data_IF_928528750001
#
_entry.id   IF_928528750001
#
_cell.length_a   1.000
_cell.length_b   1.000
_cell.length_c   1.000
_cell.angle_alpha   90.00
_cell.angle_beta   90.00
_cell.angle_gamma   90.00
#
_symmetry.space_group_name_H-M   'P 1'
#
loop_
_entity.id
_entity.type
_entity.pdbx_description
1 polymer ?
#
# COMPACT_ATOMS: atom_id res chain seq x y z
N UNK A 1 -18.46 -19.06 16.79
CA UNK A 1 -18.29 -18.70 17.64
C UNK A 1 -16.95 -17.46 18.00
N UNK A 2 -16.42 -17.60 16.60
CA UNK A 2 -15.27 -16.44 16.22
C UNK A 2 -15.40 -15.94 14.57
N UNK A 3 -15.16 -14.86 14.67
CA UNK A 3 -15.08 -14.07 13.11
C UNK A 3 -14.06 -13.81 13.00
N UNK A 4 -13.15 -13.75 11.89
CA UNK A 4 -12.05 -13.06 11.19
C UNK A 4 -12.58 -12.44 10.06
N UNK A 5 -11.53 -11.20 9.73
CA UNK A 5 -11.36 -10.17 8.69
C UNK A 5 -13.33 -9.88 8.30
N UNK A 6 -13.96 -10.05 9.68
CA UNK A 6 -15.18 -9.00 9.42
C UNK A 6 -14.64 -7.46 9.05
N UNK A 7 -15.92 -7.00 7.94
CA UNK A 7 -15.85 -5.88 7.44
C UNK A 7 -16.22 -4.56 9.19
N UNK A 8 -14.69 -3.77 9.21
CA UNK A 8 -14.70 -2.76 10.49
C UNK A 8 -16.38 -2.19 10.77
N UNK A 9 -17.20 -1.88 9.31
CA UNK A 9 -18.32 -1.14 9.93
C UNK A 9 -19.27 -1.89 10.64
N UNK A 10 -19.00 -3.10 10.59
CA UNK A 10 -19.48 -4.08 11.61
C UNK A 10 -19.45 -4.58 12.93
N UNK A 11 -18.03 -3.78 13.34
CA UNK A 11 -17.81 -3.90 14.87
C UNK A 11 -18.46 -3.45 15.71
N UNK A 12 -19.15 -2.06 15.52
CA UNK A 12 -19.94 -1.93 16.83
C UNK A 12 -21.28 -2.74 17.10
N UNK A 13 -21.71 -3.47 16.45
CA UNK A 13 -22.30 -4.84 16.89
C UNK A 13 -22.13 -5.75 18.15
N UNK A 14 -20.57 -5.67 17.98
CA UNK A 14 -19.94 -7.14 18.52
C UNK A 14 -19.13 -5.91 19.91
N UNK A 15 -18.80 -4.67 19.51
CA UNK A 15 -18.95 -4.47 21.13
C UNK A 15 -19.60 -3.68 22.52
N UNK A 16 -19.64 -5.02 23.09
CA UNK A 16 -20.35 -6.01 24.38
C UNK A 16 -19.56 -6.85 25.00
N UNK A 17 -20.37 -7.00 25.99
CA UNK A 17 -19.82 -8.00 26.93
C UNK A 17 -19.72 -9.48 26.91
N UNK A 18 -20.59 -10.22 25.68
CA UNK A 18 -20.85 -10.94 24.78
C UNK A 18 -19.67 -11.41 23.70
N UNK A 19 -18.81 -10.57 23.85
CA UNK A 19 -17.78 -10.73 22.57
C UNK A 19 -16.41 -10.21 23.25
N UNK A 20 -15.28 -10.60 22.50
CA UNK A 20 -14.01 -10.29 22.88
C UNK A 20 -13.23 -9.87 21.56
N UNK A 21 -12.42 -9.13 21.49
CA UNK A 21 -11.29 -8.51 20.45
C UNK A 21 -9.98 -8.59 20.45
N UNK A 22 -9.38 -9.47 20.09
CA UNK A 22 -7.88 -9.12 19.64
C UNK A 22 -7.45 -8.40 18.51
N UNK A 23 -6.79 -7.57 18.57
CA UNK A 23 -6.29 -6.95 17.44
C UNK A 23 -4.42 -7.00 17.67
N UNK A 24 -4.22 -6.51 15.91
CA UNK A 24 -2.67 -6.44 15.53
C UNK A 24 -2.46 -5.87 14.66
N UNK A 25 -1.55 -5.15 13.78
CA UNK A 25 -0.65 -4.65 13.20
C UNK A 25 -0.52 -5.76 12.60
N UNK A 26 -0.80 -5.91 10.78
CA UNK A 26 -0.23 -7.19 10.06
C UNK A 26 0.63 -6.97 9.03
N UNK A 27 1.32 -7.63 8.11
CA UNK A 27 2.03 -7.19 7.36
C UNK A 27 0.93 -7.49 5.56
N UNK A 28 -0.42 -7.01 6.35
CA UNK A 28 -1.05 -6.71 5.16
C UNK A 28 -1.28 -5.23 4.77
N UNK A 29 -0.30 -4.87 3.63
CA UNK A 29 -0.48 -3.83 3.11
C UNK A 29 -1.54 -3.09 2.11
N UNK A 30 -1.98 -2.23 2.62
CA UNK A 30 -2.64 -1.34 1.21
C UNK A 30 -2.45 -0.14 0.52
N UNK A 31 -1.67 -0.46 -0.59
CA UNK A 31 -0.60 0.69 -1.97
C UNK A 31 -0.58 0.76 -3.35
N UNK A 32 -0.66 1.66 -3.94
CA UNK A 32 -0.42 2.13 -4.86
C UNK A 32 1.00 1.80 -5.71
N UNK A 33 0.88 0.75 -6.53
CA UNK A 33 1.76 0.81 -7.53
C UNK A 33 1.89 1.91 -9.01
N UNK A 34 3.17 2.11 -9.34
CA UNK A 34 3.51 3.02 -10.17
C UNK A 34 3.73 2.28 -11.72
N UNK A 35 3.15 2.67 -12.61
CA UNK A 35 3.48 2.05 -13.67
C UNK A 35 4.56 3.16 -14.65
N UNK A 36 5.50 2.55 -15.13
CA UNK A 36 7.09 2.64 -15.46
C UNK A 36 6.93 3.21 -17.03
N UNK A 37 5.97 2.32 -18.07
CA UNK A 37 5.64 2.63 -18.99
C UNK A 37 4.74 3.78 -19.34
N UNK A 38 4.09 4.39 -18.53
CA UNK A 38 2.69 4.89 -19.10
C UNK A 38 3.69 6.34 -18.66
N UNK A 39 3.07 7.35 -20.01
CA UNK A 39 3.65 8.42 -20.55
C UNK A 39 3.30 9.63 -19.34
N UNK A 40 2.72 9.33 -18.41
CA UNK A 40 2.68 9.98 -17.09
C UNK A 40 3.05 9.78 -16.14
N UNK A 41 3.32 8.83 -15.27
CA UNK A 41 4.09 8.13 -14.47
C UNK A 41 4.92 7.66 -14.50
N UNK A 42 5.92 7.48 -16.07
CA UNK A 42 7.59 7.62 -16.26
C UNK A 42 8.16 8.66 -15.55
N UNK A 43 7.18 9.93 -15.39
CA UNK A 43 7.88 11.12 -15.15
C UNK A 43 7.79 10.68 -13.36
N UNK A 44 8.86 10.74 -12.93
CA UNK A 44 9.25 10.71 -11.62
C UNK A 44 8.73 12.15 -10.77
N UNK A 45 8.60 13.53 -11.01
CA UNK A 45 8.30 14.53 -10.55
C UNK A 45 6.42 14.01 -10.12
N UNK A 46 5.71 13.72 -11.49
CA UNK A 46 4.60 12.65 -11.09
C UNK A 46 4.21 12.18 -9.70
N UNK A 47 5.35 10.85 -10.27
CA UNK A 47 5.19 9.71 -8.89
C UNK A 47 4.93 10.47 -7.77
N UNK A 48 6.13 10.95 -7.45
CA UNK A 48 6.62 12.10 -6.23
C UNK A 48 5.21 12.93 -5.76
N UNK A 49 4.60 13.63 -6.77
CA UNK A 49 3.60 14.64 -6.41
C UNK A 49 2.58 13.74 -5.75
N UNK A 50 2.15 12.28 -6.85
CA UNK A 50 1.65 11.64 -5.79
C UNK A 50 1.55 11.18 -4.66
N UNK A 51 2.79 10.66 -4.26
CA UNK A 51 2.73 10.37 -3.20
C UNK A 51 2.56 11.04 -1.74
N UNK A 52 3.26 12.55 -1.96
CA UNK A 52 2.85 13.55 -1.45
C UNK A 52 1.62 13.99 -1.58
N UNK A 53 0.32 13.77 -2.27
CA UNK A 53 -0.99 13.99 -2.51
C UNK A 53 -1.46 13.24 -2.13
N UNK A 54 -1.50 12.13 -1.11
CA UNK A 54 -2.42 10.89 -0.43
C UNK A 54 -1.81 11.36 0.55
N UNK A 55 -3.31 11.54 1.40
CA UNK A 55 -3.07 11.86 2.73
C UNK A 55 -3.69 10.65 3.86
N UNK A 56 -2.78 9.75 3.72
CA UNK A 56 -2.75 8.62 4.69
C UNK A 56 -3.34 8.79 5.75
N UNK A 57 -3.19 9.26 6.37
CA UNK A 57 -3.28 9.82 7.93
C UNK A 57 -5.19 9.84 8.16
N UNK A 58 -5.42 10.47 7.42
CA UNK A 58 -7.24 10.75 6.98
C UNK A 58 -7.51 9.76 6.58
N UNK A 59 -7.04 9.31 5.57
CA UNK A 59 -7.58 7.87 5.06
C UNK A 59 -7.92 6.76 6.15
N UNK A 60 -6.66 6.33 7.56
CA UNK A 60 -6.62 5.65 8.30
C UNK A 60 -7.68 6.17 9.12
N UNK A 61 -7.56 7.49 9.95
CA UNK A 61 -8.36 7.97 10.95
C UNK A 61 -9.44 8.02 10.78
N UNK A 62 -10.21 8.34 9.39
CA UNK A 62 -11.45 8.82 9.02
C UNK A 62 -12.54 7.74 8.25
N UNK A 63 -11.33 7.39 6.72
CA UNK A 63 -12.02 6.24 6.19
C UNK A 63 -12.07 5.13 6.70
N UNK A 64 -11.42 4.54 7.49
CA UNK A 64 -11.06 3.49 8.02
C UNK A 64 -10.98 3.33 9.44
N UNK A 65 -11.73 4.38 9.89
CA UNK A 65 -12.31 4.77 11.38
C UNK A 65 -11.16 4.35 12.49
N UNK A 66 -9.90 4.21 12.15
CA UNK A 66 -9.29 3.25 12.88
C UNK A 66 -8.58 2.24 13.12
N UNK A 67 -8.94 1.56 12.05
CA UNK A 67 -9.30 0.02 11.85
C UNK A 67 -8.43 0.39 10.71
N UNK A 68 -7.02 0.53 10.66
CA UNK A 68 -5.65 0.16 9.89
C UNK A 68 -4.10 1.53 10.70
N UNK A 69 -3.33 1.23 9.78
CA UNK A 69 -2.24 2.11 10.58
C UNK A 69 -1.84 2.68 8.84
N UNK A 70 -1.16 3.97 9.52
CA UNK A 70 -0.82 4.68 8.00
C UNK A 70 0.47 3.99 8.26
N UNK A 71 0.77 3.93 6.63
CA UNK A 71 2.18 3.06 6.20
C UNK A 71 2.94 4.33 5.71
N UNK A 72 4.29 3.82 6.18
CA UNK A 72 5.37 4.11 5.79
C UNK A 72 6.04 3.09 4.63
N UNK A 73 6.32 2.02 4.51
CA UNK A 73 6.85 1.11 3.38
C UNK A 73 6.04 0.23 3.66
N UNK A 74 6.74 -0.71 3.53
CA UNK A 74 5.88 -2.40 2.73
C UNK A 74 5.65 -3.58 4.29
N UNK A 75 6.43 -3.11 5.40
CA UNK A 75 6.40 -3.75 6.62
C UNK A 75 5.50 -2.56 7.36
N UNK A 76 5.00 -3.06 8.32
CA UNK A 76 4.62 -2.50 9.15
C UNK A 76 5.40 -2.58 10.65
N UNK A 77 5.67 -2.03 11.82
CA UNK A 77 6.63 -1.35 12.80
C UNK A 77 6.49 -2.25 14.31
N UNK A 78 5.91 -3.41 13.88
CA UNK A 78 5.53 -4.80 13.87
C UNK A 78 6.88 -5.53 14.38
N UNK A 79 7.56 -5.44 12.77
CA UNK A 79 9.13 -6.35 12.44
C UNK A 79 10.41 -5.05 12.38
N UNK A 80 11.48 -5.96 12.94
CA UNK A 80 12.58 -5.28 13.01
C UNK A 80 13.44 -4.73 11.79
N UNK A 81 12.25 -4.73 10.92
CA UNK A 81 12.57 -4.24 9.35
C UNK A 81 11.63 -3.38 8.60
N UNK A 82 10.98 -2.74 9.92
CA UNK A 82 9.15 -1.92 9.39
C UNK A 82 9.59 -0.46 9.58
N UNK A 83 8.42 0.51 9.42
CA UNK A 83 8.71 1.50 8.55
C UNK A 83 9.19 2.93 9.73
N UNK A 84 9.38 2.20 11.25
CA UNK A 84 10.30 3.30 11.71
C UNK A 84 11.78 3.37 11.56
N UNK A 85 12.45 2.66 10.52
CA UNK A 85 13.28 2.49 9.92
C UNK A 85 13.68 3.53 8.56
N UNK A 86 12.55 3.88 7.98
CA UNK A 86 12.59 4.46 6.84
C UNK A 86 12.21 5.65 6.65
N UNK A 87 12.42 6.65 5.19
CA UNK A 87 12.15 8.02 5.23
C UNK A 87 10.99 7.77 4.22
N UNK A 88 10.17 8.33 3.98
CA UNK A 88 8.98 8.60 3.09
C UNK A 88 8.15 9.89 2.79
N UNK A 89 8.16 10.45 1.54
CA UNK A 89 6.85 11.49 1.56
C UNK A 89 6.10 11.76 2.35
N UNK A 90 5.67 12.81 3.10
CA UNK A 90 4.77 13.49 3.76
C UNK A 90 3.43 13.59 3.03
N UNK A 91 2.36 13.79 3.47
CA UNK A 91 1.25 14.76 3.02
C UNK A 91 1.56 16.43 2.85
N UNK A 92 1.74 16.55 1.90
CA UNK A 92 2.30 18.26 1.40
C UNK A 92 1.25 18.57 0.00
N UNK A 93 0.26 18.89 -0.25
CA UNK A 93 -0.28 19.20 -1.05
C UNK A 93 0.34 20.51 -1.63
N UNK A 94 0.94 21.33 -1.00
CA UNK A 94 1.39 22.47 -1.39
C UNK A 94 2.84 22.56 -1.87
N UNK A 95 3.57 21.37 -1.51
CA UNK A 95 4.71 21.14 -1.62
C UNK A 95 4.34 20.27 -3.22
N UNK A 96 3.83 19.30 -3.59
CA UNK A 96 3.06 18.30 -4.62
C UNK A 96 2.77 19.42 -5.65
N UNK A 97 2.79 20.87 -6.07
CA UNK A 97 2.39 21.00 -6.36
C UNK A 97 3.62 21.88 -6.96
N UNK A 98 4.46 22.20 -6.11
CA UNK A 98 5.87 22.74 -6.44
C UNK A 98 6.38 22.23 -7.36
N UNK A 99 6.29 20.93 -7.36
CA UNK A 99 7.62 19.93 -7.36
C UNK A 99 7.05 19.46 -9.23
N UNK A 100 5.53 19.52 -9.19
CA UNK A 100 4.73 19.49 -10.57
C UNK A 100 4.50 20.68 -11.68
N UNK A 101 5.11 21.93 -10.89
CA UNK A 101 5.65 22.90 -11.33
C UNK A 101 6.69 23.06 -11.84
N UNK A 102 7.93 22.90 -11.48
CA UNK A 102 9.25 22.70 -11.40
C UNK A 102 9.42 21.81 -12.50
N UNK A 103 8.48 20.72 -12.65
CA UNK A 103 9.24 19.63 -13.81
C UNK A 103 8.26 20.01 -15.12
N UNK A 104 7.69 21.35 -15.11
CA UNK A 104 6.99 21.46 -16.05
C UNK A 104 5.30 21.26 -16.25
N UNK A 105 4.51 20.84 -15.14
CA UNK A 105 3.23 20.91 -15.31
C UNK A 105 2.65 21.30 -14.73
N UNK A 106 1.87 22.48 -15.56
CA UNK A 106 0.87 23.62 -15.12
C UNK A 106 -0.25 23.55 -15.97
N UNK A 107 -1.23 24.06 -14.96
CA UNK A 107 -2.77 24.20 -15.63
C UNK A 107 -2.81 25.69 -16.46
N UNK A 108 -2.73 25.69 -17.49
CA UNK A 108 -2.25 26.67 -18.84
C UNK A 108 -3.62 26.92 -19.48
N UNK A 109 -4.52 26.17 -19.34
CA UNK A 109 -5.98 26.58 -20.32
C UNK A 109 -7.30 27.02 -18.84
N UNK A 110 -6.37 26.56 -17.27
CA UNK A 110 -7.25 27.10 -16.58
C UNK A 110 -9.30 25.99 -16.03
N UNK A 111 -8.91 25.28 -16.58
CA UNK A 111 -9.99 23.68 -16.21
C UNK A 111 -9.52 23.07 -14.70
N UNK A 112 -8.23 23.83 -14.14
CA UNK A 112 -8.11 23.35 -13.23
C UNK A 112 -7.50 21.70 -13.00
N UNK A 113 -6.69 21.08 -14.39
CA UNK A 113 -5.79 19.82 -14.27
C UNK A 113 -5.06 20.36 -15.54
N UNK A 114 -3.77 20.01 -14.62
CA UNK A 114 -2.26 20.13 -15.26
C UNK A 114 -2.13 19.36 -16.52
N UNK A 115 -1.32 20.13 -17.17
CA UNK A 115 -1.20 19.42 -18.54
C UNK A 115 1.03 19.65 -18.91
N UNK A 116 1.44 18.98 -19.61
CA UNK A 116 2.85 19.37 -19.84
C UNK A 116 3.05 18.39 -21.43
N UNK A 117 3.70 19.20 -22.63
CA UNK A 117 3.21 18.95 -24.07
C UNK A 117 2.63 18.45 -24.25
N UNK A 118 0.76 18.81 -24.26
CA UNK A 118 0.10 18.87 -24.70
C UNK A 118 -0.91 17.49 -23.83
N UNK A 119 0.27 16.66 -23.11
CA UNK A 119 -0.54 15.85 -22.12
C UNK A 119 -0.78 16.37 -20.96
N UNK A 120 -2.82 15.57 -20.79
CA UNK A 120 -3.15 16.20 -19.34
C UNK A 120 -2.88 15.28 -18.58
N UNK A 121 -2.69 15.44 -17.14
CA UNK A 121 -2.25 15.21 -15.83
C UNK A 121 -3.20 14.26 -15.69
N UNK A 122 -3.75 13.46 -16.72
CA UNK A 122 -4.80 12.17 -16.16
C UNK A 122 -4.47 10.98 -15.62
N UNK A 123 -4.70 10.73 -14.96
CA UNK A 123 -4.23 9.05 -13.80
C UNK A 123 -5.18 8.02 -13.85
N UNK A 124 -5.37 7.34 -14.47
CA UNK A 124 -5.77 6.10 -14.54
C UNK A 124 -5.42 4.86 -13.71
N UNK A 125 -6.40 5.27 -12.50
CA UNK A 125 -6.14 4.53 -11.33
C UNK A 125 -7.28 2.85 -11.37
N UNK A 126 -6.55 2.02 -11.64
CA UNK A 126 -6.74 0.44 -11.40
C UNK A 126 -6.98 0.24 -10.25
N UNK A 127 -8.35 -0.50 -9.98
CA UNK A 127 -8.22 -1.31 -8.04
C UNK A 127 -9.39 -2.65 -8.82
N UNK A 128 -9.60 -2.83 -7.56
CA UNK A 128 -10.84 -4.04 -7.40
C UNK A 128 -11.71 -3.69 -5.79
N UNK A 129 -13.05 -4.67 -6.03
CA UNK A 129 -13.99 -4.43 -5.24
C UNK A 129 -14.33 -5.39 -3.92
N UNK A 130 -13.01 -6.71 -3.83
CA UNK A 130 -12.97 -7.39 -3.16
C UNK A 130 -12.56 -7.48 -1.33
N UNK A 131 -11.86 -6.05 -1.35
CA UNK A 131 -11.07 -5.39 -0.31
C UNK A 131 -11.72 -4.00 -0.14
N UNK A 132 -12.66 -3.46 0.69
CA UNK A 132 -13.37 -2.58 1.49
C UNK A 132 -12.41 -1.77 1.19
N UNK A 133 -11.07 -2.04 1.51
CA UNK A 133 -10.49 -0.55 1.66
C UNK A 133 -9.94 0.21 0.24
N UNK A 134 -9.88 -0.91 -0.42
CA UNK A 134 -8.96 -0.05 -1.95
C UNK A 134 -10.20 0.82 -2.51
N UNK A 135 -11.24 0.60 -2.93
CA UNK A 135 -11.99 1.40 -3.37
C UNK A 135 -12.33 2.82 -2.61
N UNK A 136 -12.41 2.73 -1.00
CA UNK A 136 -12.16 4.03 -0.94
C UNK A 136 -10.73 4.78 -0.53
N UNK A 137 -9.97 3.78 -1.09
CA UNK A 137 -8.19 4.61 -0.90
C UNK A 137 -8.42 5.10 -2.54
N UNK A 138 -9.22 4.45 -3.55
CA UNK A 138 -9.13 5.23 -4.55
C UNK A 138 -10.02 6.99 -4.78
N UNK A 139 -11.22 6.59 -4.15
CA UNK A 139 -12.20 7.54 -4.15
C UNK A 139 -11.42 8.76 -3.07
N UNK A 140 -10.52 8.25 -1.93
CA UNK A 140 -9.76 9.48 -1.45
C UNK A 140 -8.45 10.22 -2.39
N UNK A 141 -7.87 9.11 -2.73
CA UNK A 141 -6.65 9.25 -3.46
C UNK A 141 -7.27 10.72 -4.70
N UNK A 142 -8.53 9.98 -5.76
CA UNK A 142 -9.22 10.90 -6.44
C UNK A 142 -9.51 12.69 -5.59
N UNK A 143 -9.75 12.81 -4.58
CA UNK A 143 -10.28 13.86 -3.94
C UNK A 143 -9.23 14.35 -3.68
N UNK A 144 -7.82 14.28 -2.95
CA UNK A 144 -6.57 14.95 -2.86
C UNK A 144 -5.94 15.01 -3.65
N UNK A 145 -5.65 14.18 -4.83
CA UNK A 145 -5.00 14.22 -6.12
C UNK A 145 -5.64 15.56 -6.77
N UNK A 146 -6.87 15.85 -7.04
CA UNK A 146 -7.62 16.56 -7.49
C UNK A 146 -7.02 17.89 -6.80
N UNK A 147 -6.82 18.52 -6.20
CA UNK A 147 -6.70 19.64 -5.55
C UNK A 147 -5.14 20.03 -5.86
N UNK A 148 -4.34 19.21 -6.18
CA UNK A 148 -3.09 19.55 -7.08
C UNK A 148 -2.74 19.44 -8.05
N UNK A 149 -4.12 19.25 -9.30
CA UNK A 149 -4.42 19.12 -10.09
C UNK A 149 -4.07 18.04 -11.48
N UNK A 150 -4.44 17.24 -10.98
CA UNK A 150 -4.29 16.11 -11.13
C UNK A 150 -5.80 14.98 -11.43
N UNK A 151 -6.24 14.96 -12.31
CA UNK A 151 -7.81 13.88 -13.12
C UNK A 151 -7.49 12.66 -12.67
N UNK A 152 -8.14 12.06 -11.56
CA UNK A 152 -8.21 10.25 -11.24
C UNK A 152 -9.46 10.09 -11.69
N UNK A 153 -9.31 8.73 -12.48
CA UNK A 153 -10.26 8.27 -13.59
C UNK A 153 -10.31 6.61 -12.74
N UNK A 154 -11.45 6.32 -12.09
CA UNK A 154 -11.24 5.29 -11.06
C UNK A 154 -11.49 3.78 -11.88
N UNK A 155 -10.70 3.25 -12.36
CA UNK A 155 -11.75 1.66 -12.63
C UNK A 155 -11.58 1.02 -11.64
N UNK A 156 -12.67 0.27 -10.75
CA UNK A 156 -12.43 -0.27 -9.75
C UNK A 156 -13.27 -1.91 -10.41
N UNK A 157 -12.42 -2.78 -10.67
CA UNK A 157 -13.05 -4.14 -11.52
C UNK A 157 -12.74 -5.58 -11.33
N UNK A 158 -13.53 -6.44 -10.74
CA UNK A 158 -12.70 -7.85 -10.56
C UNK A 158 -12.30 -8.34 -11.73
N UNK A 159 -12.23 -7.96 -12.98
CA UNK A 159 -11.55 -8.22 -13.89
C UNK A 159 -9.86 -7.53 -13.93
N UNK A 160 -9.61 -6.89 -13.22
CA UNK A 160 -8.42 -6.02 -12.84
C UNK A 160 -6.90 -6.97 -13.22
N UNK A 161 -7.06 -8.72 -12.84
CA UNK A 161 -5.88 -9.25 -13.34
C UNK A 161 -5.37 -9.39 -14.31
N UNK A 162 -6.21 -9.45 -15.20
CA UNK A 162 -6.09 -8.81 -16.83
C UNK A 162 -5.67 -7.64 -17.41
N UNK A 163 -6.63 -6.81 -16.74
CA UNK A 163 -6.07 -5.18 -16.95
C UNK A 163 -4.54 -4.86 -16.95
N UNK A 164 -4.33 -5.38 -15.71
CA UNK A 164 -2.84 -5.03 -14.95
C UNK A 164 -1.51 -5.59 -15.58
N UNK A 165 -2.09 -6.45 -16.52
CA UNK A 165 -0.80 -7.11 -17.63
C UNK A 165 -0.41 -6.61 -18.74
N UNK A 166 -1.86 -5.21 -19.34
CA UNK A 166 -1.78 -4.18 -20.37
C UNK A 166 -0.86 -3.03 -19.74
N UNK A 167 -0.01 -2.78 -19.81
CA UNK A 167 0.37 -1.09 -18.70
C UNK A 167 0.37 -0.26 -19.96
N UNK A 168 -0.42 -0.42 -20.70
CA UNK A 168 -1.27 0.50 -21.62
C UNK A 168 -2.30 1.14 -21.23
N UNK A 169 -3.10 0.27 -20.05
CA UNK A 169 -4.59 0.35 -19.77
C UNK A 169 -4.60 1.16 -18.12
N UNK A 170 -3.53 1.60 -17.45
CA UNK A 170 -3.55 1.82 -16.32
C UNK A 170 -2.27 2.60 -15.54
N UNK A 171 -2.26 3.39 -14.78
CA UNK A 171 -1.19 4.51 -14.84
C UNK A 171 -0.80 4.23 -13.01
N UNK A 172 -1.60 3.60 -12.32
CA UNK A 172 -1.33 3.64 -10.80
C UNK A 172 -2.39 2.28 -10.40
N UNK A 173 -1.78 1.08 -10.18
CA UNK A 173 -2.45 0.14 -9.76
C UNK A 173 -3.07 -0.22 -8.04
N UNK A 174 -3.78 0.16 -7.41
CA UNK A 174 -3.92 -0.03 -5.99
C UNK A 174 -4.32 -1.32 -5.76
N UNK A 175 -3.50 -2.31 -4.93
CA UNK A 175 -3.66 -3.75 -4.50
C UNK A 175 -3.58 -3.91 -2.81
N UNK A 176 -3.69 -5.49 -2.51
CA UNK A 176 -3.45 -5.24 -1.30
C UNK A 176 -2.84 -6.78 -1.07
N UNK A 177 -1.80 -6.99 -0.12
CA UNK A 177 -0.97 -7.89 -0.27
C UNK A 177 -0.40 -8.47 1.18
N UNK A 178 -0.14 -9.24 1.86
CA UNK A 178 0.49 -9.96 2.81
C UNK A 178 1.74 -9.76 2.35
N UNK A 179 2.61 -9.12 3.01
CA UNK A 179 4.05 -8.39 2.66
C UNK A 179 4.86 -9.37 3.12
N UNK A 180 4.84 -10.32 4.07
CA UNK A 180 6.09 -11.44 5.42
C UNK A 180 5.11 -12.42 5.26
N UNK A 181 4.26 -13.12 4.68
CA UNK A 181 4.01 -14.36 5.16
C UNK A 181 4.68 -15.05 5.78
N UNK A 182 5.56 -15.62 6.01
CA UNK A 182 6.27 -16.25 6.92
C UNK A 182 7.16 -15.77 7.69
N UNK A 183 6.93 -14.46 7.94
CA UNK A 183 8.05 -13.36 8.58
C UNK A 183 8.90 -13.06 8.14
N UNK A 184 9.41 -13.79 7.10
CA UNK A 184 10.68 -13.31 5.87
C UNK A 184 10.67 -11.85 5.18
N UNK A 185 11.58 -11.36 5.19
CA UNK A 185 11.37 -9.93 4.07
C UNK A 185 11.09 -10.03 2.54
N UNK A 186 11.93 -11.13 2.45
CA UNK A 186 11.94 -11.58 1.24
C UNK A 186 11.23 -11.43 0.08
N UNK A 187 10.11 -11.84 0.46
CA UNK A 187 8.67 -12.24 0.25
C UNK A 187 8.06 -11.73 -1.10
N UNK A 188 8.05 -9.91 -0.23
CA UNK A 188 7.18 -8.46 -1.32
C UNK A 188 8.40 -8.73 -2.36
N UNK A 189 9.86 -8.47 -2.16
CA UNK A 189 10.92 -8.03 -3.15
C UNK A 189 10.50 -8.62 -4.28
N UNK A 190 11.22 -10.61 -4.31
CA UNK A 190 10.88 -11.34 -4.78
C UNK A 190 9.74 -11.25 -5.98
N UNK A 191 8.11 -11.28 -5.24
CA UNK A 191 6.83 -11.43 -5.96
C UNK A 191 6.14 -10.20 -6.89
N UNK A 192 7.13 -8.80 -6.65
CA UNK A 192 6.76 -7.59 -6.93
C UNK A 192 7.84 -6.29 -7.28
N UNK A 193 8.71 -6.34 -7.32
CA UNK A 193 9.23 -6.02 -7.73
C UNK A 193 10.77 -5.92 -8.33
N UNK A 194 11.24 -7.00 -8.36
CA UNK A 194 12.52 -7.51 -9.14
C UNK A 194 12.49 -7.34 -11.06
N UNK A 195 12.83 -7.11 -11.65
CA UNK A 195 12.71 -7.72 -13.12
C UNK A 195 12.16 -8.88 -13.26
N UNK A 196 12.36 -10.25 -12.98
CA UNK A 196 11.94 -11.29 -12.87
C UNK A 196 10.88 -11.74 -11.96
N UNK A 197 9.92 -10.36 -11.52
CA UNK A 197 8.94 -10.71 -10.46
C UNK A 197 7.62 -10.89 -11.29
N UNK A 198 6.90 -11.74 -11.17
CA UNK A 198 5.86 -12.27 -12.15
C UNK A 198 4.60 -11.39 -11.59
N UNK A 199 4.86 -10.39 -10.97
CA UNK A 199 3.89 -9.22 -10.93
C UNK A 199 4.76 -7.69 -10.70
N UNK A 200 5.50 -7.37 -11.72
CA UNK A 200 6.05 -6.52 -11.85
C UNK A 200 5.68 -5.85 -12.76
N UNK A 201 4.22 -5.81 -13.00
CA UNK A 201 3.20 -5.66 -14.29
C UNK A 201 3.63 -3.69 -14.29
N UNK A 202 4.05 -2.86 -13.65
CA UNK A 202 4.56 -1.78 -13.97
C UNK A 202 5.86 -1.35 -14.46
N UNK A 203 6.77 -2.40 -14.30
CA UNK A 203 8.14 -2.55 -15.24
C UNK A 203 9.04 -1.70 -14.56
N UNK A 204 9.04 -1.91 -13.12
CA UNK A 204 9.95 -0.56 -12.51
C UNK A 204 11.70 -1.90 -12.23
N UNK A 205 12.25 -1.20 -12.35
CA UNK A 205 13.76 -1.69 -12.19
C UNK A 205 14.45 -0.56 -11.54
N UNK A 206 15.66 -1.61 -10.79
CA UNK A 206 16.39 -0.51 -9.98
C UNK A 206 17.75 -1.45 -10.19
N UNK A 207 18.72 -1.37 -11.02
CA UNK A 207 19.87 -2.42 -10.65
C UNK A 207 20.71 -2.16 -8.79
N UNK A 208 20.58 -1.29 -8.21
CA UNK A 208 20.20 -1.28 -6.34
C UNK A 208 19.54 -2.14 -6.11
N UNK A 209 18.57 -2.19 -6.28
CA UNK A 209 17.30 -3.34 -5.76
C UNK A 209 17.55 -4.79 -5.97
N UNK A 210 18.55 -4.73 -7.56
CA UNK A 210 18.77 -6.28 -7.79
C UNK A 210 20.17 -6.75 -6.98
N UNK A 211 20.65 -5.58 -6.93
CA UNK A 211 22.21 -6.34 -6.33
C UNK A 211 22.06 -5.92 -4.39
N UNK A 212 21.14 -5.71 -4.45
CA UNK A 212 20.47 -5.88 -2.75
C UNK A 212 19.92 -7.37 -2.86
N UNK A 213 18.93 -8.04 -3.76
CA UNK A 213 18.33 -8.99 -3.38
C UNK A 213 19.72 -10.47 -4.10
N UNK A 214 20.67 -10.17 -4.23
CA UNK A 214 21.55 -10.66 -4.78
C UNK A 214 22.30 -10.90 -3.55
N UNK A 215 22.49 -10.27 -2.88
CA UNK A 215 23.07 -10.22 -0.84
C UNK A 215 21.62 -10.91 0.09
N UNK A 216 20.41 -10.76 -0.33
CA UNK A 216 19.46 -10.75 0.48
C UNK A 216 19.44 -12.61 0.92
N UNK A 217 19.68 -13.23 -0.65
CA UNK A 217 19.73 -14.55 -1.21
C UNK A 217 21.00 -15.59 -0.29
N UNK A 218 21.98 -14.52 -0.12
CA UNK A 218 23.26 -15.15 0.44
C UNK A 218 23.01 -15.09 1.40
N UNK A 219 22.45 -14.10 2.68
CA UNK A 219 22.73 -13.93 3.78
C UNK A 219 21.33 -14.66 4.52
N UNK A 220 22.34 -15.20 5.85
CA UNK A 220 21.13 -16.19 6.50
C UNK A 220 21.15 -15.42 8.15
N UNK A 221 21.89 -14.79 8.45
CA UNK A 221 21.79 -14.00 9.76
C UNK A 221 20.18 -12.59 9.62
N UNK A 222 19.72 -13.05 10.83
CA UNK A 222 18.65 -12.24 10.69
C UNK A 222 18.34 -10.63 10.82
N UNK A 223 19.61 -10.13 11.44
CA UNK A 223 19.95 -8.76 11.75
C UNK A 223 20.06 -8.31 10.36
N UNK A 224 20.87 -8.68 9.97
CA UNK A 224 21.29 -8.19 8.21
C UNK A 224 20.49 -8.88 7.22
N UNK A 225 19.85 -9.43 7.13
CA UNK A 225 18.29 -9.88 6.75
C UNK A 225 17.74 -8.14 6.72
N UNK A 226 17.42 -8.01 7.75
CA UNK A 226 16.73 -6.82 8.20
C UNK A 226 17.39 -5.98 7.57
N UNK A 227 18.46 -5.46 8.17
CA UNK A 227 18.84 -3.93 7.62
C UNK A 227 18.94 -4.28 5.78
N UNK A 228 19.07 -5.04 5.45
CA UNK A 228 18.99 -4.99 3.90
C UNK A 228 17.52 -4.90 3.37
N UNK A 229 16.44 -5.63 3.85
CA UNK A 229 14.74 -5.31 3.72
C UNK A 229 14.87 -4.05 4.25
N UNK A 230 15.23 -3.31 4.86
CA UNK A 230 15.03 -1.50 5.33
C UNK A 230 15.86 -1.17 4.18
N UNK A 231 17.26 -1.06 3.20
CA UNK A 231 17.51 -0.72 2.26
C UNK A 231 17.20 -1.02 1.00
N UNK A 232 16.24 -2.18 0.81
CA UNK A 232 15.59 -2.58 -0.30
C UNK A 232 14.24 -1.32 -0.34
N UNK A 233 13.65 -1.52 0.21
CA UNK A 233 12.14 -0.78 0.77
C UNK A 233 12.34 1.10 0.81
N UNK A 234 14.14 1.43 1.06
CA UNK A 234 14.28 2.93 1.10
C UNK A 234 14.40 3.30 -0.28
N UNK A 235 15.07 2.44 -1.06
CA UNK A 235 15.41 2.30 -2.64
C UNK A 235 13.89 2.31 -3.53
N UNK A 236 13.24 1.36 -2.78
CA UNK A 236 11.27 1.72 -3.70
C UNK A 236 10.84 2.74 -3.12
N UNK A 237 11.02 3.64 -2.14
CA UNK A 237 10.61 4.52 -1.58
C UNK A 237 11.53 5.84 -2.17
N UNK A 238 12.26 5.84 -2.55
CA UNK A 238 13.19 6.80 -2.95
C UNK A 238 12.72 7.33 -4.92
N UNK A 239 12.00 6.12 -5.13
CA UNK A 239 12.17 6.02 -6.64
C UNK A 239 10.52 6.31 -6.78
N UNK A 240 9.94 6.88 -5.95
CA UNK A 240 8.24 6.62 -5.83
C UNK A 240 7.43 6.00 -6.81
N UNK A 241 7.97 4.23 -6.37
CA UNK A 241 7.37 2.94 -7.35
C UNK A 241 6.75 2.73 -6.42
N UNK A 242 6.59 2.92 -5.24
CA UNK A 242 4.96 2.65 -4.47
C UNK A 242 4.97 3.74 -3.42
N UNK A 243 3.22 4.01 -2.94
CA UNK A 243 3.27 4.61 -2.19
C UNK A 243 2.10 3.88 -1.33
N UNK A 244 2.86 3.00 -0.25
CA UNK A 244 2.32 2.15 0.57
C UNK A 244 1.04 3.39 1.78
N UNK A 245 -0.18 3.27 1.35
CA UNK A 245 -1.11 3.59 2.00
C UNK A 245 -1.28 3.39 3.94
N UNK A 246 -1.55 1.91 4.28
CA UNK A 246 -1.96 1.42 5.45
C UNK A 246 -1.37 0.26 5.39
N UNK A 247 -1.26 -0.59 6.62
CA UNK A 247 -1.71 -1.61 7.08
C UNK A 247 -2.84 -1.74 7.72
N UNK A 248 -3.19 -2.97 7.59
CA UNK A 248 -3.72 -3.95 8.30
C UNK A 248 -4.20 -3.93 9.68
N UNK A 249 -4.93 -3.28 10.20
CA UNK A 249 -5.27 -3.71 11.75
C UNK A 249 -6.21 -5.35 11.61
N UNK A 250 -6.02 -6.49 11.75
CA UNK A 250 -6.22 -7.31 11.81
C UNK A 250 -7.11 -7.43 13.18
N UNK A 251 -8.34 -8.04 13.12
CA UNK A 251 -9.33 -7.87 14.53
C UNK A 251 -9.81 -9.10 14.32
N UNK A 252 -9.44 -10.02 15.40
CA UNK A 252 -10.41 -11.21 15.91
C UNK A 252 -11.47 -10.93 16.27
N UNK A 253 -12.47 -11.59 16.20
CA UNK A 253 -14.26 -11.72 17.02
C UNK A 253 -14.61 -12.66 17.33
N UNK A 254 -14.18 -12.51 18.61
CA UNK A 254 -14.73 -14.19 19.93
C UNK A 254 -16.10 -14.07 20.49
N UNK A 255 -17.00 -14.83 20.56
CA UNK A 255 -17.40 -15.14 22.04
C UNK A 255 -17.09 -15.43 22.80
N UNK A 256 -17.54 -14.76 24.09
CA UNK A 256 -16.54 -14.33 25.67
C UNK A 256 -16.03 -16.10 26.20
N UNK A 257 -17.09 -16.73 25.30
CA UNK A 257 -16.56 -18.22 26.15
C UNK A 257 -15.49 -18.97 25.12
N UNK A 258 -15.02 -17.76 24.36
CA UNK A 258 -13.73 -18.52 23.12
C UNK A 258 -12.47 -18.32 23.67
N UNK A 259 -11.44 -19.04 24.01
CA UNK A 259 -10.23 -18.91 23.92
C UNK A 259 -9.24 -19.12 23.08
N UNK A 260 -7.69 -18.56 23.64
CA UNK A 260 -6.79 -18.79 22.63
C UNK A 260 -6.80 -18.85 21.06
N UNK A 261 -7.49 -17.97 20.74
CA UNK A 261 -7.68 -17.15 19.60
C UNK A 261 -6.76 -15.47 19.62
N UNK A 262 -5.98 -15.07 18.63
CA UNK A 262 -5.38 -13.77 18.58
C UNK A 262 -5.23 -13.48 17.48
N UNK A 263 -5.14 -12.43 16.97
CA UNK A 263 -4.67 -12.14 15.49
C UNK A 263 -3.01 -12.12 15.53
N UNK A 264 -2.31 -12.47 14.58
CA UNK A 264 -1.57 -12.67 14.01
C UNK A 264 -0.56 -11.53 12.97
N UNK A 265 0.81 -11.17 13.41
CA UNK A 265 0.78 -10.26 12.50
C UNK A 265 0.94 -10.62 11.32
N UNK A 266 1.39 -11.85 10.84
CA UNK A 266 1.56 -12.21 9.26
C UNK A 266 0.03 -12.52 8.69
N UNK A 267 -0.90 -12.06 9.48
CA UNK A 267 -2.26 -12.75 8.62
C UNK A 267 -2.38 -14.06 8.55
N UNK A 268 -1.86 -14.87 9.15
CA UNK A 268 -1.98 -16.56 9.40
C UNK A 268 -1.61 -16.59 10.38
N UNK A 269 -1.81 -18.23 11.04
CA UNK A 269 -1.45 -18.87 11.89
C UNK A 269 -2.52 -18.54 12.92
N UNK A 270 -4.42 -18.46 13.08
CA UNK A 270 -4.59 -17.58 13.88
C UNK A 270 -5.20 -19.20 14.95
N UNK A 271 -5.05 -19.78 14.41
CA UNK A 271 -5.34 -21.20 15.10
C UNK A 271 -4.25 -21.97 15.67
N UNK A 272 -4.20 -22.25 16.49
CA UNK A 272 -3.35 -23.19 17.67
C UNK A 272 -4.14 -24.09 18.44
N UNK A 273 -3.05 -24.87 19.27
CA UNK A 273 -3.30 -25.70 20.19
C UNK A 273 -4.65 -24.97 21.47
N UNK A 274 -3.80 -23.76 21.63
CA UNK A 274 -4.62 -23.27 22.80
C UNK A 274 -6.35 -22.99 22.78
N UNK A 275 -6.42 -23.42 21.32
CA UNK A 275 -7.92 -22.60 20.98
C UNK A 275 -9.15 -23.62 21.93
N UNK A 276 -9.91 -23.04 22.53
CA UNK A 276 -10.68 -23.94 23.66
C UNK A 276 -12.07 -23.23 23.59
N UNK A 277 -13.26 -23.65 24.17
CA UNK A 277 -14.39 -23.35 23.98
C UNK A 277 -15.17 -23.54 25.50
N UNK A 278 -15.16 -22.65 26.45
CA UNK A 278 -16.03 -23.28 27.50
C UNK A 278 -17.00 -22.68 28.35
#
# INVERSE_FOLDING_TARGET
NAAYGMAYASYPLFENDDFTFTSTATSRAFYGWMNFESPVTSDPAVRKAIAMGIDKESFVSVLLKGYGYPAVGVFPDTFSFGGQNLTTESYDPDGAKKVLEEAGWVDSDGDGIREKDGQKLEIRWLTYPSRQELPLLAESAQATLKEIGMDVQINCTSDNNTIRKDPTLWDVYASAMVTAPTGDPEYFFTSCTLDESASNNGHYHSDKLEDLEKQMKQEFDADKRSDLAIQMQQTILDDNAYVFCSHLRMSMIMQSNVTGLTAHPCDYYELTADLDIN
#
